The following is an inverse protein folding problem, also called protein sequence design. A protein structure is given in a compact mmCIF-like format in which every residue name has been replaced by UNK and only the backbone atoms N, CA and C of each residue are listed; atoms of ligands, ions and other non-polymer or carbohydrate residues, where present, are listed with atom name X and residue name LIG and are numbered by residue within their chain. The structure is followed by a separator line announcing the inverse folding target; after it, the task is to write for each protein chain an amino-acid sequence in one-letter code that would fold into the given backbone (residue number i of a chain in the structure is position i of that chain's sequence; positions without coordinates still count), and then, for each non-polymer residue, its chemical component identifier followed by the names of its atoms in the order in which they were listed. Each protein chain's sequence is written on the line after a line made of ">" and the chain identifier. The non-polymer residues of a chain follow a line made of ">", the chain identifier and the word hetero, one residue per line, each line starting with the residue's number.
data_IF_027132845371
#
_entry.id   IF_027132845371
#
_cell.length_a   1.000
_cell.length_b   1.000
_cell.length_c   1.000
_cell.angle_alpha   90.00
_cell.angle_beta   90.00
_cell.angle_gamma   90.00
#
_symmetry.space_group_name_H-M   'P 1'
#
loop_
_entity.id
_entity.type
_entity.pdbx_description
1 polymer ?
#
# COMPACT_ATOMS: atom_id res chain seq x y z
N UNK A 1 -12.55 27.25 -9.47
CA UNK A 1 -11.30 26.78 -9.74
C UNK A 1 -12.04 25.50 -9.20
N UNK A 2 -12.12 24.40 -10.12
CA UNK A 2 -12.16 23.03 -9.79
C UNK A 2 -10.53 22.03 -9.39
N UNK A 3 -10.41 22.02 -8.03
CA UNK A 3 -9.23 21.21 -7.51
C UNK A 3 -9.37 19.92 -7.54
N UNK A 4 -9.26 19.09 -8.71
CA UNK A 4 -9.51 17.69 -8.94
C UNK A 4 -8.28 17.13 -7.24
N UNK A 5 -9.93 16.86 -6.47
CA UNK A 5 -9.74 16.39 -5.21
C UNK A 5 -9.72 15.10 -5.39
N UNK A 6 -7.87 14.50 -5.80
CA UNK A 6 -7.56 13.21 -5.44
C UNK A 6 -8.47 12.77 -4.03
N UNK A 7 -9.64 11.59 -4.26
CA UNK A 7 -10.31 10.98 -3.42
C UNK A 7 -9.39 10.14 -2.25
N UNK A 8 -9.44 10.88 -0.91
CA UNK A 8 -8.86 10.17 0.37
C UNK A 8 -9.63 8.69 -0.16
N UNK A 9 -8.56 7.56 0.32
CA UNK A 9 -9.13 6.20 0.40
C UNK A 9 -10.29 6.30 1.65
N UNK A 10 -11.68 5.09 1.26
CA UNK A 10 -12.10 4.34 2.13
C UNK A 10 -12.09 3.55 2.84
N UNK A 11 -12.55 3.41 3.90
CA UNK A 11 -11.97 2.34 5.05
C UNK A 11 -11.68 1.04 4.50
N UNK A 12 -13.19 0.69 3.37
CA UNK A 12 -13.01 -0.70 2.64
C UNK A 12 -11.71 -0.57 1.81
N UNK A 13 -11.10 0.28 1.25
CA UNK A 13 -10.28 0.37 0.52
C UNK A 13 -8.70 0.34 1.26
N UNK A 14 -8.69 0.86 2.24
CA UNK A 14 -7.59 0.58 3.30
C UNK A 14 -7.61 -0.44 3.44
N UNK A 15 -8.62 -1.27 4.71
CA UNK A 15 -8.91 -2.93 5.04
C UNK A 15 -8.16 -3.55 3.97
N UNK A 16 -8.22 -3.28 2.50
CA UNK A 16 -7.78 -4.38 1.40
C UNK A 16 -6.40 -3.77 0.96
N UNK A 17 -5.48 -2.70 1.10
CA UNK A 17 -4.05 -2.59 1.48
C UNK A 17 -3.60 -3.11 2.85
N UNK A 18 -4.50 -3.32 3.92
CA UNK A 18 -3.76 -4.15 5.18
C UNK A 18 -3.79 -5.49 4.94
N UNK A 19 -5.02 -6.17 4.08
CA UNK A 19 -4.91 -7.57 4.09
C UNK A 19 -3.81 -7.82 2.79
N UNK A 20 -4.06 -7.18 2.16
CA UNK A 20 -2.88 -7.39 0.84
C UNK A 20 -1.26 -7.60 1.76
N UNK A 21 -1.09 -6.52 2.12
CA UNK A 21 0.25 -6.07 3.46
C UNK A 21 0.74 -7.49 4.16
N UNK A 22 -0.70 -7.96 4.88
CA UNK A 22 -0.75 -9.03 5.67
C UNK A 22 -0.46 -10.11 4.93
N UNK A 23 -0.84 -10.51 3.38
CA UNK A 23 -0.81 -11.78 2.94
C UNK A 23 0.51 -11.65 2.17
N UNK A 24 0.87 -11.09 1.83
CA UNK A 24 2.30 -11.14 0.79
C UNK A 24 3.24 -10.31 1.34
N UNK A 25 3.64 -9.79 2.19
CA UNK A 25 4.76 -9.41 3.01
C UNK A 25 5.27 -9.99 3.95
N UNK A 26 7.13 -10.19 4.51
CA UNK A 26 7.71 -10.92 5.00
C UNK A 26 7.78 -10.88 6.18
N UNK A 27 7.07 -9.51 6.80
CA UNK A 27 7.85 -9.58 8.49
C UNK A 27 7.11 -10.67 9.57
N UNK A 28 8.01 -11.67 9.45
CA UNK A 28 7.74 -12.69 10.34
C UNK A 28 7.21 -13.57 9.74
N UNK A 29 7.36 -13.44 8.79
CA UNK A 29 6.38 -15.06 7.70
C UNK A 29 7.64 -15.46 6.72
N UNK A 30 7.85 -16.77 6.59
CA UNK A 30 8.64 -17.80 6.20
C UNK A 30 7.24 -18.36 4.98
N UNK A 31 7.32 -18.01 4.23
CA UNK A 31 7.29 -19.11 2.62
C UNK A 31 7.79 -19.54 2.51
N UNK A 32 7.51 -21.10 1.66
CA UNK A 32 8.03 -22.13 1.14
C UNK A 32 8.59 -21.65 0.10
N UNK A 33 9.40 -22.18 -0.99
CA UNK A 33 9.75 -22.05 -2.50
C UNK A 33 8.57 -21.97 -3.46
N UNK A 34 7.62 -22.83 -2.77
CA UNK A 34 6.40 -23.16 -3.98
C UNK A 34 5.55 -21.85 -3.56
N UNK A 35 5.22 -20.96 -2.34
CA UNK A 35 4.23 -20.05 -2.28
C UNK A 35 5.20 -18.74 -3.11
N UNK A 36 6.58 -18.90 -2.60
CA UNK A 36 7.16 -17.70 -3.20
C UNK A 36 7.01 -17.67 -5.23
N UNK A 37 7.15 -18.66 -5.38
CA UNK A 37 6.95 -18.84 -6.66
C UNK A 37 5.52 -18.48 -7.30
N UNK A 38 4.52 -18.84 -6.86
CA UNK A 38 2.90 -18.23 -7.28
C UNK A 38 3.04 -16.88 -7.10
N UNK A 39 3.45 -16.07 -6.24
CA UNK A 39 3.52 -14.75 -5.60
C UNK A 39 4.04 -14.24 -6.75
N UNK A 40 5.37 -14.58 -7.19
CA UNK A 40 5.99 -14.20 -8.02
C UNK A 40 5.48 -14.37 -9.37
N UNK A 41 4.78 -15.15 -9.84
CA UNK A 41 3.89 -15.20 -11.04
C UNK A 41 2.81 -14.28 -10.98
N UNK A 42 1.98 -13.78 -9.87
CA UNK A 42 0.96 -12.94 -9.36
C UNK A 42 1.50 -11.61 -9.88
N UNK A 43 2.41 -11.41 -9.12
CA UNK A 43 3.47 -10.22 -8.74
C UNK A 43 4.80 -10.04 -9.66
N UNK A 44 5.29 -9.91 -10.56
CA UNK A 44 6.29 -10.21 -11.36
C UNK A 44 7.56 -9.31 -10.70
N UNK A 45 7.23 -8.07 -10.74
CA UNK A 45 8.14 -6.95 -10.19
C UNK A 45 7.94 -6.61 -8.31
N UNK A 46 7.06 -7.99 -7.77
CA UNK A 46 7.27 -7.99 -6.56
C UNK A 46 8.35 -8.24 -5.79
N UNK A 47 8.95 -7.27 -5.19
CA UNK A 47 10.17 -7.18 -4.25
C UNK A 47 9.79 -7.17 -2.65
N UNK A 48 10.46 -8.53 -2.45
CA UNK A 48 10.42 -8.84 -1.05
C UNK A 48 10.44 -8.30 0.09
N UNK A 49 9.43 -7.04 0.70
CA UNK A 49 9.50 -5.95 1.31
C UNK A 49 9.18 -6.06 2.86
N UNK A 50 9.51 -6.09 3.57
CA UNK A 50 9.62 -6.26 4.92
C UNK A 50 8.39 -5.04 5.64
N UNK A 51 7.14 -5.16 5.05
CA UNK A 51 6.62 -4.18 6.54
C UNK A 51 6.56 -5.09 7.30
N UNK A 52 6.61 -3.89 8.14
CA UNK A 52 6.22 -3.81 9.88
C UNK A 52 5.34 -3.07 10.35
N UNK A 53 4.85 -1.94 10.55
CA UNK A 53 3.61 -1.67 10.39
C UNK A 53 3.12 -0.73 9.33
N UNK A 54 1.92 -0.77 9.69
CA UNK A 54 1.38 0.50 8.42
C UNK A 54 0.71 1.62 9.38
N UNK A 55 1.04 2.94 8.84
CA UNK A 55 0.26 4.16 9.95
C UNK A 55 -0.04 4.46 8.77
N UNK A 56 -1.62 5.65 9.24
CA UNK A 56 -2.52 6.46 8.45
C UNK A 56 -3.30 7.33 9.02
N UNK A 57 -3.57 8.49 8.23
CA UNK A 57 -4.09 9.65 8.77
C UNK A 57 -5.96 9.43 8.16
N UNK A 58 -6.68 9.19 9.45
CA UNK A 58 -7.85 9.57 8.94
C UNK A 58 -8.45 10.79 9.09
N UNK A 59 -9.59 11.51 7.74
CA UNK A 59 -9.82 12.55 8.68
C UNK A 59 -11.46 12.06 8.72
N UNK A 60 -12.08 12.88 9.58
CA UNK A 60 -13.49 12.69 9.88
C UNK A 60 -14.67 13.44 9.43
N UNK A 61 -14.15 14.45 8.78
CA UNK A 61 -15.15 15.17 8.05
C UNK A 61 -15.42 14.70 6.75
N UNK A 62 -14.08 13.72 6.45
CA UNK A 62 -14.70 14.09 4.64
C UNK A 62 -14.86 11.96 4.99
N UNK A 63 -14.49 11.38 6.17
CA UNK A 63 -14.27 10.07 6.69
C UNK A 63 -14.01 9.29 5.28
N UNK A 64 -12.54 9.55 5.10
CA UNK A 64 -11.43 9.09 4.00
C UNK A 64 -10.31 9.21 4.64
N UNK A 65 -9.12 8.29 4.31
CA UNK A 65 -7.49 8.29 4.66
C UNK A 65 -7.05 9.16 3.49
N UNK A 66 -6.17 10.16 4.04
CA UNK A 66 -5.40 10.85 3.04
C UNK A 66 -4.00 10.59 2.69
N UNK A 67 -3.48 9.78 4.00
CA UNK A 67 -1.99 9.65 4.28
C UNK A 67 -2.23 8.16 4.57
N UNK A 68 -0.98 7.27 3.99
CA UNK A 68 -0.66 6.03 4.37
C UNK A 68 0.64 5.84 4.45
N UNK A 69 1.51 5.65 5.40
CA UNK A 69 2.99 4.94 5.59
C UNK A 69 3.45 3.43 6.14
N UNK A 70 4.20 2.42 5.35
CA UNK A 70 4.62 1.74 5.65
C UNK A 70 5.81 1.52 6.32
N UNK A 71 5.82 0.41 7.23
CA UNK A 71 7.55 1.27 7.75
C UNK A 71 8.11 -0.57 8.32
N UNK A 72 9.18 0.03 7.87
CA UNK A 72 10.29 -1.84 8.15
C UNK A 72 11.30 -1.42 7.42
N UNK A 73 12.09 -2.69 7.23
CA UNK A 73 13.15 -2.96 6.57
C UNK A 73 14.00 -1.85 6.50
N UNK A 74 14.61 -1.07 5.61
CA UNK A 74 15.59 0.05 5.34
C UNK A 74 14.93 0.83 5.20
N UNK A 75 14.29 0.97 4.53
CA UNK A 75 13.14 2.40 4.36
C UNK A 75 11.92 2.69 4.37
N UNK A 76 11.20 3.45 5.75
CA UNK A 76 9.74 3.75 5.16
C UNK A 76 9.43 4.22 4.02
N UNK A 77 7.87 3.88 3.61
CA UNK A 77 7.50 4.32 2.38
C UNK A 77 6.16 5.30 2.75
N UNK A 78 5.83 6.47 2.30
CA UNK A 78 4.92 7.19 2.46
C UNK A 78 3.97 7.53 1.41
N UNK A 79 2.75 8.08 1.29
CA UNK A 79 1.61 8.58 0.33
C UNK A 79 0.95 9.42 0.80
N UNK A 80 0.63 10.46 0.06
CA UNK A 80 0.00 11.46 0.47
C UNK A 80 -1.18 11.68 -0.79
N UNK A 81 -2.71 12.10 -0.74
CA UNK A 81 -3.45 12.33 -1.35
C UNK A 81 -3.51 13.75 -2.40
N UNK A 82 -1.85 14.66 -1.76
CA UNK A 82 -1.35 15.92 -2.42
C UNK A 82 -0.36 15.89 -3.06
N UNK A 83 0.52 14.50 -3.31
CA UNK A 83 1.56 14.27 -3.38
C UNK A 83 1.10 14.31 -5.48
N UNK A 84 -0.37 13.66 -5.86
CA UNK A 84 0.12 12.93 -7.30
C UNK A 84 -1.50 13.16 -8.00
N UNK A 85 -1.73 13.47 -9.21
CA UNK A 85 -3.21 13.48 -9.45
C UNK A 85 -3.92 12.10 -9.60
N UNK A 86 -2.96 11.36 -9.23
CA UNK A 86 -3.17 9.71 -9.64
C UNK A 86 -4.09 9.43 -8.25
N UNK A 87 -4.91 8.85 -8.18
CA UNK A 87 -5.56 8.10 -6.75
C UNK A 87 -4.71 7.77 -6.14
N UNK A 88 -4.92 7.62 -5.10
CA UNK A 88 -4.10 7.18 -3.66
C UNK A 88 -4.36 5.85 -3.56
N UNK A 89 -5.03 5.32 -3.80
CA UNK A 89 -5.22 3.75 -3.47
C UNK A 89 -4.72 2.80 -4.70
N UNK A 90 -4.45 3.34 -5.81
CA UNK A 90 -4.05 3.01 -7.02
C UNK A 90 -2.63 3.49 -6.95
N UNK A 91 -2.01 4.11 -6.54
CA UNK A 91 -0.11 4.34 -6.17
C UNK A 91 0.00 3.13 -5.36
N UNK A 92 -0.75 3.53 -3.97
CA UNK A 92 -0.55 2.63 -2.89
C UNK A 92 -0.27 0.89 -3.10
N UNK A 93 -1.40 0.55 -4.40
CA UNK A 93 -1.71 -1.05 -4.75
C UNK A 93 0.02 -1.26 -5.37
N UNK A 94 -0.18 -0.37 -6.72
CA UNK A 94 0.83 -0.35 -7.28
C UNK A 94 2.56 -0.75 -6.79
N UNK A 95 2.45 0.14 -5.23
CA UNK A 95 3.97 0.06 -4.81
C UNK A 95 3.59 -1.35 -4.27
N UNK A 96 2.77 -2.46 -3.72
CA UNK A 96 2.74 -3.10 -3.11
C UNK A 96 2.55 -4.18 -4.06
N UNK A 97 2.36 -3.73 -5.15
CA UNK A 97 2.16 -4.90 -6.12
C UNK A 97 4.05 -5.11 -6.67
N UNK A 98 5.19 -4.36 -6.98
CA UNK A 98 5.92 -3.73 -6.93
C UNK A 98 6.16 -3.25 -8.19
N UNK A 99 4.98 -2.38 -8.73
CA UNK A 99 5.00 -1.39 -10.02
C UNK A 99 5.93 0.31 -9.21
N UNK A 100 6.48 1.03 -10.17
CA UNK A 100 6.70 2.22 -9.97
C UNK A 100 5.57 3.11 -9.75
N UNK A 101 5.68 4.08 -8.95
CA UNK A 101 4.72 5.09 -8.86
C UNK A 101 4.46 6.01 -9.87
#
# INVERSE_FOLDING_TARGET
>A
MDKNMTTGLTLDQFREIVEFARAFHEYGKFYDEGERTAIKMLYPKWKNMSIKYITSRYDSVDNTIWYIEFIGGLKNKAFNTNDNDTPLFDRVMAYLKGGEE
#
